data_IF_179102721584
#
_entry.id   IF_179102721584
#
_cell.length_a   1.000
_cell.length_b   1.000
_cell.length_c   1.000
_cell.angle_alpha   90.00
_cell.angle_beta   90.00
_cell.angle_gamma   90.00
#
_symmetry.space_group_name_H-M   'P 1'
#
loop_
_entity.id
_entity.type
_entity.pdbx_description
1 polymer ?
#
# COMPACT_ATOMS: atom_id res chain seq x y z
N UNK A 1 11.22 8.38 15.54
CA UNK A 1 10.28 8.72 15.60
C UNK A 1 9.07 8.39 16.09
N UNK A 2 7.98 8.77 16.83
CA UNK A 2 6.96 8.15 17.68
C UNK A 2 6.12 7.32 16.85
N UNK A 3 6.25 6.17 17.54
CA UNK A 3 5.15 5.05 16.50
C UNK A 3 4.30 5.14 17.53
N UNK A 4 3.02 5.60 17.40
CA UNK A 4 1.87 5.68 17.80
C UNK A 4 0.59 4.54 17.32
N UNK A 5 0.56 4.18 16.07
CA UNK A 5 -0.09 3.49 15.59
C UNK A 5 0.46 2.45 14.27
N UNK A 6 -0.31 1.35 13.60
CA UNK A 6 -0.18 1.17 12.50
C UNK A 6 -1.19 1.35 11.56
N UNK A 7 -1.05 1.98 10.51
CA UNK A 7 -1.41 2.72 9.57
C UNK A 7 -1.54 1.80 8.60
N UNK A 8 -1.07 1.21 8.27
CA UNK A 8 -1.54 -0.20 7.08
C UNK A 8 -1.64 -1.57 7.35
N UNK A 9 -2.80 -1.67 7.72
CA UNK A 9 -2.76 -3.26 7.98
C UNK A 9 -4.73 -3.45 7.14
N UNK A 10 -4.34 -5.19 6.92
CA UNK A 10 -5.16 -5.75 6.09
C UNK A 10 -6.16 -6.83 7.12
N UNK A 11 -7.34 -7.26 7.03
CA UNK A 11 -8.63 -7.42 7.61
C UNK A 11 -8.77 -9.13 6.87
N UNK A 12 -9.56 -9.81 7.64
CA UNK A 12 -9.57 -11.06 7.63
C UNK A 12 -11.07 -11.23 6.12
N UNK A 13 -10.99 -9.57 5.38
CA UNK A 13 -12.08 -9.47 4.18
C UNK A 13 -11.02 -9.39 3.13
N UNK A 14 -9.67 -9.54 3.39
CA UNK A 14 -8.26 -9.48 1.89
C UNK A 14 -8.45 -10.82 1.44
N UNK A 15 -8.93 -10.93 0.25
CA UNK A 15 -8.81 -12.27 -0.41
C UNK A 15 -7.64 -13.31 -0.22
N UNK A 16 -6.39 -12.56 0.19
CA UNK A 16 -5.04 -14.00 0.25
C UNK A 16 -4.77 -13.43 1.51
N UNK A 17 -5.14 -12.84 2.60
CA UNK A 17 -5.06 -12.74 3.67
C UNK A 17 -5.13 -14.08 4.68
N UNK A 18 -5.19 -14.06 5.87
CA UNK A 18 -5.66 -14.96 6.81
C UNK A 18 -7.29 -14.64 7.12
N UNK A 19 -7.95 -16.12 8.01
CA UNK A 19 -9.12 -15.87 8.42
C UNK A 19 -9.38 -14.76 10.21
N UNK A 20 -8.13 -14.64 10.65
CA UNK A 20 -8.41 -14.22 12.01
C UNK A 20 -9.23 -12.99 12.27
N UNK A 21 -10.18 -13.71 13.45
CA UNK A 21 -11.13 -12.47 14.17
C UNK A 21 -10.38 -10.76 13.82
N UNK A 22 -11.32 -10.04 13.45
CA UNK A 22 -10.94 -8.38 13.28
C UNK A 22 -10.68 -7.97 15.05
N UNK A 23 -11.38 -8.75 15.95
CA UNK A 23 -11.14 -8.02 16.82
C UNK A 23 -9.57 -8.22 17.02
N UNK A 24 -8.98 -9.58 16.86
CA UNK A 24 -7.54 -10.11 17.66
C UNK A 24 -6.34 -9.68 16.97
N UNK A 25 -6.94 -8.60 15.56
CA UNK A 25 -5.70 -7.47 14.96
C UNK A 25 -5.69 -5.66 15.90
N UNK A 26 -6.85 -5.95 16.63
CA UNK A 26 -7.15 -4.80 16.98
C UNK A 26 -6.36 -5.01 18.64
N UNK A 27 -6.31 -6.17 19.25
CA UNK A 27 -6.09 -6.74 20.63
C UNK A 27 -4.84 -6.50 20.47
N UNK A 28 -4.16 -7.49 19.39
CA UNK A 28 -2.44 -7.62 19.56
C UNK A 28 -1.96 -5.99 19.06
N UNK A 29 -2.82 -4.80 18.23
CA UNK A 29 -2.39 -3.62 18.44
C UNK A 29 -2.26 -2.53 19.90
N UNK A 30 -3.12 -3.29 20.68
CA UNK A 30 -3.08 -2.89 22.06
C UNK A 30 -2.14 -3.80 22.91
N UNK A 31 -2.20 -4.27 23.03
CA UNK A 31 -0.92 -5.52 23.38
C UNK A 31 0.66 -4.80 23.14
N UNK A 32 0.99 -4.08 21.77
CA UNK A 32 2.02 -3.76 21.45
C UNK A 32 2.18 -2.57 21.83
N UNK A 33 1.51 -2.05 22.72
CA UNK A 33 1.07 -0.57 23.12
C UNK A 33 0.35 0.53 22.32
N UNK A 34 -0.52 -0.06 20.86
CA UNK A 34 -0.51 1.00 19.83
C UNK A 34 -1.71 1.95 20.34
N UNK A 35 -2.05 3.02 20.19
CA UNK A 35 -2.84 3.62 20.41
C UNK A 35 -3.69 4.20 19.07
N UNK A 36 -3.29 3.60 18.22
CA UNK A 36 -4.26 3.41 17.06
C UNK A 36 -4.09 2.80 15.99
N UNK A 37 -5.32 2.51 14.69
CA UNK A 37 -4.62 1.21 13.83
C UNK A 37 -5.39 1.77 12.66
N UNK A 38 -5.53 1.98 11.72
CA UNK A 38 -5.77 1.60 9.95
C UNK A 38 -5.90 0.54 9.50
N UNK A 39 -7.11 -0.18 9.44
CA UNK A 39 -7.43 -1.31 8.57
C UNK A 39 -7.72 -0.15 7.10
N UNK A 40 -6.96 -0.95 6.24
CA UNK A 40 -6.58 -0.08 4.89
C UNK A 40 -6.51 -1.80 3.95
N UNK A 41 -7.78 -2.12 3.84
CA UNK A 41 -7.89 -2.89 2.74
C UNK A 41 -8.20 -3.04 1.34
N UNK A 42 -7.46 -4.06 0.69
CA UNK A 42 -7.34 -3.76 -0.67
C UNK A 42 -9.04 -3.14 -1.32
N UNK A 43 -9.20 -2.19 -2.09
CA UNK A 43 -10.11 -1.82 -2.69
C UNK A 43 -10.49 -2.91 -3.86
N UNK A 44 -12.05 -2.43 -4.36
CA UNK A 44 -12.32 -3.52 -5.12
C UNK A 44 -11.70 -2.61 -6.19
N UNK A 45 -11.64 -3.22 -7.65
CA UNK A 45 -10.86 -2.81 -8.22
C UNK A 45 -11.98 -2.79 -9.36
N UNK A 46 -11.93 -1.41 -10.69
CA UNK A 46 -12.99 -0.95 -11.75
C UNK A 46 -13.24 -2.36 -12.39
N UNK A 47 -14.98 -2.08 -12.32
CA UNK A 47 -15.54 -2.88 -12.69
C UNK A 47 -15.22 -3.27 -14.11
N UNK A 48 -14.26 -3.07 -15.06
CA UNK A 48 -14.28 -3.55 -16.28
C UNK A 48 -13.14 -3.79 -16.35
N UNK A 49 -12.21 -4.16 -15.61
CA UNK A 49 -10.65 -4.18 -15.39
C UNK A 49 -10.41 -5.69 -14.69
N UNK A 50 -9.77 -6.66 -15.82
CA UNK A 50 -9.82 -7.71 -15.39
C UNK A 50 -8.71 -8.16 -14.45
N UNK A 51 -8.36 -8.54 -13.83
CA UNK A 51 -7.19 -8.45 -12.54
C UNK A 51 -6.02 -10.17 -13.19
N UNK A 52 -5.48 -9.58 -13.31
CA UNK A 52 -4.10 -10.26 -13.91
C UNK A 52 -4.19 -11.59 -12.91
N UNK A 53 -3.87 -11.60 -11.83
CA UNK A 53 -3.58 -12.56 -10.55
C UNK A 53 -4.12 -14.06 -10.91
N UNK A 54 -3.26 -15.32 -10.93
CA UNK A 54 -4.10 -16.57 -11.34
C UNK A 54 -5.21 -16.53 -10.50
N UNK A 55 -5.57 -15.99 -9.45
CA UNK A 55 -6.26 -16.28 -8.30
C UNK A 55 -7.14 -15.23 -8.53
N UNK A 56 -7.44 -13.77 -8.89
CA UNK A 56 -7.99 -12.73 -9.15
C UNK A 56 -8.27 -12.57 -7.45
N UNK A 57 -7.25 -11.95 -6.76
CA UNK A 57 -7.35 -11.76 -5.72
C UNK A 57 -6.82 -10.54 -5.55
N UNK A 58 -7.26 -9.57 -6.15
CA UNK A 58 -5.95 -8.53 -6.23
C UNK A 58 -7.09 -7.07 -5.09
N UNK A 59 -8.14 -7.16 -5.00
CA UNK A 59 -9.27 -6.61 -4.20
C UNK A 59 -10.45 -7.33 -4.31
N UNK A 60 -10.97 -6.69 -2.88
CA UNK A 60 -12.44 -7.17 -2.67
C UNK A 60 -13.35 -7.00 -3.90
N UNK A 61 -14.15 -7.84 -3.49
CA UNK A 61 -15.20 -7.47 -4.24
C UNK A 61 -16.22 -6.28 -3.82
N UNK A 62 -17.02 -5.84 -4.18
CA UNK A 62 -18.36 -4.90 -3.85
C UNK A 62 -18.92 -5.36 -2.85
N UNK A 63 -19.09 -6.36 -2.76
CA UNK A 63 -19.93 -7.12 -1.54
C UNK A 63 -19.52 -7.07 -0.28
N UNK A 64 -17.95 -7.72 -0.39
CA UNK A 64 -17.24 -7.71 1.12
C UNK A 64 -17.12 -6.42 1.58
N UNK A 65 -16.55 -5.41 0.66
CA UNK A 65 -16.24 -3.84 0.90
C UNK A 65 -17.29 -3.50 1.70
N UNK A 66 -18.55 -3.67 1.47
CA UNK A 66 -19.96 -3.03 1.76
C UNK A 66 -19.63 -4.26 3.56
N UNK A 67 -19.52 -5.18 3.21
CA UNK A 67 -19.33 -5.66 4.97
C UNK A 67 -18.50 -5.68 6.00
N UNK A 68 -17.12 -5.30 5.06
CA UNK A 68 -16.33 -4.52 5.62
C UNK A 68 -16.39 -3.25 6.44
N UNK A 69 -16.90 -2.70 5.59
CA UNK A 69 -17.04 -1.02 6.21
C UNK A 69 -17.60 -1.46 7.49
N UNK A 70 -18.89 -2.05 6.95
CA UNK A 70 -19.83 -2.31 8.54
C UNK A 70 -19.32 -2.93 9.34
N UNK A 71 -18.60 -4.06 9.36
CA UNK A 71 -18.05 -4.71 10.46
C UNK A 71 -16.91 -3.55 11.24
N UNK A 72 -16.28 -2.64 10.50
CA UNK A 72 -15.04 -1.53 11.16
C UNK A 72 -15.51 -0.95 11.80
N UNK A 73 -16.64 0.07 11.13
CA UNK A 73 -17.71 1.13 11.90
C UNK A 73 -17.70 0.50 13.06
N UNK A 74 -18.42 -0.99 13.41
CA UNK A 74 -18.66 -1.47 14.44
C UNK A 74 -17.89 -1.29 15.61
N UNK A 75 -16.72 -2.11 14.97
CA UNK A 75 -15.24 -2.08 16.20
C UNK A 75 -14.81 -0.53 16.59
N UNK A 76 -14.99 0.37 15.72
CA UNK A 76 -15.25 1.33 16.16
C UNK A 76 -15.29 2.31 17.48
N UNK A 77 -16.42 1.37 17.32
CA UNK A 77 -18.01 1.88 18.81
C UNK A 77 -17.71 1.42 19.67
N UNK A 78 -17.18 -0.21 19.38
CA UNK A 78 -16.80 -0.93 20.35
C UNK A 78 -15.74 -0.90 21.30
N UNK A 79 -14.53 -0.48 20.44
CA UNK A 79 -13.24 -0.33 20.93
C UNK A 79 -12.82 1.51 21.93
N UNK A 80 -13.84 2.48 21.16
CA UNK A 80 -13.98 3.70 21.47
C UNK A 80 -13.23 4.18 22.47
N UNK A 81 -12.72 3.81 23.67
CA UNK A 81 -11.97 3.97 25.09
C UNK A 81 -10.79 3.42 24.84
N UNK A 82 -10.08 2.42 24.13
CA UNK A 82 -9.22 1.51 24.16
C UNK A 82 -8.61 1.93 23.08
N UNK A 83 -8.32 2.15 21.28
CA UNK A 83 -7.82 2.47 20.80
C UNK A 83 -8.85 3.40 19.48
N UNK A 84 -7.87 4.27 19.26
CA UNK A 84 -8.52 4.68 17.53
C UNK A 84 -8.32 4.01 16.57
N UNK A 85 -9.68 3.13 16.11
CA UNK A 85 -9.84 2.73 14.86
C UNK A 85 -10.16 3.60 13.16
N UNK A 86 -9.29 3.42 12.87
CA UNK A 86 -9.72 4.61 11.41
C UNK A 86 -10.32 3.18 10.24
N UNK A 87 -11.07 3.79 9.94
CA UNK A 87 -11.22 3.03 8.25
C UNK A 87 -10.72 3.04 7.13
N UNK A 88 -10.28 2.59 6.57
CA UNK A 88 -9.72 3.15 5.06
C UNK A 88 -9.63 2.35 4.18
N UNK A 89 -8.77 2.02 2.87
CA UNK A 89 -8.84 1.18 2.17
C UNK A 89 -7.32 1.62 1.21
N UNK A 90 -6.36 0.61 0.99
CA UNK A 90 -5.45 0.54 0.12
C UNK A 90 -6.09 0.36 -0.90
N UNK A 91 -5.80 1.07 -2.22
CA UNK A 91 -6.73 1.97 -3.43
C UNK A 91 -4.94 1.72 -4.61
N UNK A 92 -5.60 0.96 -5.38
CA UNK A 92 -4.75 0.64 -6.84
C UNK A 92 -5.47 1.66 -7.72
N UNK A 93 -3.52 2.26 -7.71
CA UNK A 93 -3.52 3.03 -9.22
C UNK A 93 -3.73 2.35 -10.33
N UNK A 94 -4.73 2.27 -11.66
CA UNK A 94 -4.52 1.84 -12.44
C UNK A 94 -4.27 2.05 -13.77
N UNK A 95 -3.45 2.94 -14.26
CA UNK A 95 -3.10 3.48 -15.61
C UNK A 95 -4.26 3.06 -16.27
N UNK A 96 -5.20 4.19 -17.04
CA UNK A 96 -5.89 4.18 -17.66
C UNK A 96 -7.69 3.81 -17.51
N UNK A 97 -7.52 3.45 -15.74
CA UNK A 97 -9.16 3.78 -14.89
C UNK A 97 -9.14 4.95 -14.15
N UNK A 98 -8.51 5.50 -14.24
CA UNK A 98 -8.56 6.57 -13.48
C UNK A 98 -10.28 7.64 -13.18
N UNK A 99 -10.94 7.51 -14.17
CA UNK A 99 -12.50 7.98 -13.87
C UNK A 99 -13.08 6.58 -13.08
N UNK A 100 -12.34 5.43 -13.61
CA UNK A 100 -13.70 4.55 -12.62
C UNK A 100 -13.04 3.98 -11.04
N UNK A 101 -11.86 4.56 -10.71
CA UNK A 101 -11.36 4.22 -9.45
C UNK A 101 -11.82 5.63 -8.99
N UNK A 102 -12.02 6.69 -9.54
CA UNK A 102 -12.44 7.83 -8.88
C UNK A 102 -14.30 7.91 -8.80
N UNK A 103 -14.93 7.04 -9.65
CA UNK A 103 -16.33 6.52 -8.85
C UNK A 103 -16.26 5.80 -7.89
N UNK A 104 -15.58 4.99 -8.16
CA UNK A 104 -14.88 3.80 -6.54
C UNK A 104 -15.16 4.29 -5.58
N UNK A 105 -13.90 5.39 -5.54
CA UNK A 105 -13.79 6.71 -4.12
C UNK A 105 -14.76 7.53 -3.95
N UNK A 106 -15.50 8.16 -4.92
CA UNK A 106 -17.19 8.94 -4.80
C UNK A 106 -17.97 8.02 -3.99
N UNK A 107 -18.01 6.67 -3.91
CA UNK A 107 -19.32 5.63 -3.86
C UNK A 107 -18.72 5.50 -2.14
N UNK A 108 -17.58 5.57 -1.83
CA UNK A 108 -16.94 5.04 -0.66
C UNK A 108 -16.84 5.95 0.39
N UNK A 109 -15.71 6.80 -0.09
CA UNK A 109 -15.00 7.87 0.84
C UNK A 109 -15.17 8.63 1.68
N UNK A 110 -16.51 8.94 1.71
CA UNK A 110 -17.09 9.43 2.74
C UNK A 110 -17.73 8.65 4.07
N UNK A 111 -16.87 7.53 4.03
CA UNK A 111 -16.95 6.39 5.26
C UNK A 111 -15.97 6.22 5.73
N UNK A 112 -14.29 7.00 4.47
CA UNK A 112 -12.84 6.65 4.91
C UNK A 112 -12.90 7.61 5.81
N UNK A 113 -11.81 7.40 6.59
CA UNK A 113 -10.65 8.55 7.63
C UNK A 113 -9.60 8.34 7.44
N UNK A 114 -9.27 7.31 6.70
CA UNK A 114 -7.91 6.96 6.03
C UNK A 114 -8.08 6.59 4.84
N UNK A 115 -6.76 6.62 4.06
CA UNK A 115 -6.45 5.63 3.03
C UNK A 115 -4.69 5.82 2.27
N UNK A 116 -4.80 4.69 1.35
CA UNK A 116 -3.52 4.57 1.05
C UNK A 116 -3.64 4.72 -0.64
N UNK A 117 -2.71 5.38 -1.08
CA UNK A 117 -2.84 5.33 -3.40
C UNK A 117 -1.32 4.17 -2.91
N UNK A 118 -1.76 2.86 -3.97
CA UNK A 118 -0.56 1.83 -3.84
C UNK A 118 -0.24 1.82 -5.77
N UNK A 119 0.45 0.88 -5.69
CA UNK A 119 0.87 0.41 -7.24
C UNK A 119 1.41 -0.69 -7.14
N UNK A 120 0.44 -1.58 -7.72
CA UNK A 120 0.72 -3.37 -7.71
C UNK A 120 0.51 -3.70 -9.26
N UNK A 121 -0.17 -3.00 -9.78
CA UNK A 121 -0.33 -3.41 -11.25
C UNK A 121 0.59 -2.41 -12.36
N UNK A 122 1.04 -2.74 -13.29
CA UNK A 122 1.93 -2.27 -14.33
C UNK A 122 1.19 -2.72 -15.42
N UNK A 123 0.97 -1.43 -16.57
CA UNK A 123 0.42 -1.70 -17.84
C UNK A 123 1.48 -2.07 -18.62
N UNK A 124 2.06 -3.31 -19.55
CA UNK A 124 2.81 -3.94 -20.12
C UNK A 124 3.29 -3.06 -21.43
N UNK A 125 4.73 -3.12 -22.06
CA UNK A 125 4.57 -2.49 -23.43
C UNK A 125 3.45 -3.34 -24.75
N UNK A 126 2.39 -4.30 -23.95
CA UNK A 126 1.88 -5.12 -24.94
C UNK A 126 0.24 -4.81 -24.48
N UNK A 127 -0.11 -3.71 -23.94
CA UNK A 127 -1.49 -3.15 -23.98
C UNK A 127 -2.27 -4.41 -22.85
N UNK A 128 -1.56 -5.19 -21.75
CA UNK A 128 -1.93 -6.06 -20.97
C UNK A 128 -1.65 -5.66 -19.65
N UNK A 129 -2.36 -5.83 -18.38
CA UNK A 129 -2.05 -5.58 -17.17
C UNK A 129 -1.10 -6.85 -16.68
N UNK A 130 -0.24 -6.71 -15.61
CA UNK A 130 0.84 -7.40 -14.71
C UNK A 130 0.69 -7.14 -13.58
N UNK A 131 0.45 -8.12 -12.46
CA UNK A 131 0.87 -7.76 -10.43
C UNK A 131 2.47 -8.10 -10.39
N UNK A 132 2.56 -6.87 -10.26
CA UNK A 132 4.73 -6.59 -9.89
C UNK A 132 4.66 -7.72 -8.88
N UNK A 133 4.28 -7.83 -7.84
CA UNK A 133 4.08 -8.59 -6.58
C UNK A 133 4.02 -10.03 -6.11
N UNK A 134 3.35 -10.10 -7.10
CA UNK A 134 2.25 -11.08 -6.80
C UNK A 134 3.76 -12.83 -6.75
N UNK A 135 4.46 -13.05 -7.31
CA UNK A 135 5.78 -13.91 -7.03
C UNK A 135 6.92 -13.52 -7.69
N UNK A 136 7.92 -14.09 -7.22
CA UNK A 136 9.25 -13.70 -8.09
C UNK A 136 9.59 -14.37 -9.52
N UNK A 137 9.01 -15.51 -9.92
CA UNK A 137 8.87 -15.94 -10.92
C UNK A 137 7.85 -15.62 -11.71
N UNK A 138 6.80 -14.82 -11.64
CA UNK A 138 5.87 -13.81 -12.53
C UNK A 138 6.84 -12.50 -12.64
N UNK A 139 7.37 -12.04 -11.62
CA UNK A 139 8.23 -11.02 -11.96
C UNK A 139 9.54 -11.30 -12.94
N UNK A 140 9.60 -12.22 -12.73
CA UNK A 140 10.72 -12.85 -14.11
C UNK A 140 10.47 -12.67 -15.52
N UNK A 141 9.26 -13.57 -15.86
CA UNK A 141 8.20 -13.38 -16.49
C UNK A 141 7.90 -11.50 -17.30
N UNK A 142 7.15 -11.07 -16.36
CA UNK A 142 7.36 -9.24 -16.62
C UNK A 142 8.75 -8.55 -16.63
N UNK A 143 10.10 -9.46 -16.36
CA UNK A 143 10.97 -8.52 -16.65
C UNK A 143 11.47 -8.80 -18.81
N UNK A 144 10.72 -10.56 -18.95
CA UNK A 144 10.73 -10.32 -19.95
C UNK A 144 10.21 -9.76 -21.02
N UNK A 145 8.96 -9.34 -20.38
CA UNK A 145 7.89 -8.81 -21.26
C UNK A 145 8.06 -7.21 -21.56
N UNK A 146 8.88 -6.40 -20.78
CA UNK A 146 9.86 -5.43 -20.80
C UNK A 146 10.97 -5.41 -20.97
N UNK A 147 11.54 -6.02 -21.26
CA UNK A 147 12.82 -6.49 -21.83
C UNK A 147 14.24 -6.11 -20.88
N UNK A 148 13.79 -5.76 -20.05
CA UNK A 148 14.79 -5.49 -18.75
C UNK A 148 14.46 -5.26 -17.89
N UNK A 149 15.04 -5.50 -16.27
CA UNK A 149 14.58 -5.34 -14.72
C UNK A 149 14.57 -3.87 -14.93
N UNK A 150 15.38 -3.00 -15.16
CA UNK A 150 15.21 -0.88 -15.16
C UNK A 150 14.47 -0.73 -16.03
N UNK A 151 13.95 -1.34 -17.47
CA UNK A 151 12.23 -1.15 -17.69
C UNK A 151 11.37 -1.50 -17.10
N UNK A 152 11.11 -2.17 -16.35
CA UNK A 152 10.03 -2.61 -14.91
C UNK A 152 10.44 -1.49 -13.91
N UNK A 153 11.35 -1.31 -13.34
CA UNK A 153 11.72 -0.22 -12.62
C UNK A 153 11.36 1.33 -13.35
N UNK A 154 11.72 1.64 -14.36
CA UNK A 154 11.12 2.94 -14.82
C UNK A 154 9.85 2.88 -15.22
N UNK A 155 9.02 1.84 -15.67
CA UNK A 155 7.87 1.72 -15.63
C UNK A 155 6.71 2.17 -14.37
N UNK A 156 7.88 1.48 -13.09
CA UNK A 156 7.12 1.47 -11.78
C UNK A 156 6.97 3.05 -11.24
N UNK A 157 7.98 3.51 -11.43
CA UNK A 157 8.03 4.87 -10.61
C UNK A 157 7.17 6.02 -11.62
N UNK A 158 7.44 5.85 -12.84
CA UNK A 158 6.51 6.54 -13.80
C UNK A 158 5.25 6.61 -13.60
N UNK A 159 4.66 5.39 -13.12
CA UNK A 159 3.48 4.75 -12.74
C UNK A 159 2.90 5.21 -11.30
N UNK A 160 4.15 5.60 -10.46
CA UNK A 160 3.78 6.02 -9.07
C UNK A 160 4.02 7.71 -9.45
N UNK A 161 4.14 8.19 -10.47
CA UNK A 161 4.35 9.72 -10.87
C UNK A 161 2.76 9.94 -11.13
N UNK A 162 2.44 9.35 -12.11
CA UNK A 162 0.95 9.23 -12.68
C UNK A 162 -0.26 9.52 -11.76
N UNK A 163 0.09 8.30 -10.56
CA UNK A 163 -0.60 7.84 -9.57
C UNK A 163 -0.76 9.76 -8.82
N UNK A 164 0.29 10.34 -8.26
CA UNK A 164 0.43 11.24 -7.39
C UNK A 164 -0.17 12.34 -8.49
N UNK A 165 -0.31 12.95 -9.58
CA UNK A 165 -0.82 13.65 -10.50
C UNK A 165 -2.09 13.77 -10.80
N UNK A 166 -2.15 12.41 -10.99
CA UNK A 166 -3.95 11.49 -11.46
C UNK A 166 -5.32 12.95 -10.58
N UNK A 167 -6.24 13.06 -11.43
CA UNK A 167 -7.51 13.60 -10.91
C UNK A 167 -7.93 12.37 -10.26
N UNK A 168 -8.39 11.87 -8.44
CA UNK A 168 -9.21 11.07 -8.14
C UNK A 168 -10.16 11.26 -7.62
N UNK A 169 -10.19 12.58 -7.64
CA UNK A 169 -11.62 13.28 -7.22
C UNK A 169 -11.19 13.81 -5.65
N UNK A 170 -12.12 14.12 -4.55
CA UNK A 170 -11.90 15.03 -3.28
C UNK A 170 -11.72 13.86 -2.51
N UNK A 171 -11.94 12.74 -2.95
CA UNK A 171 -11.72 11.39 -1.38
C UNK A 171 -10.48 10.75 -1.96
N UNK A 172 -9.54 11.73 -2.79
CA UNK A 172 -8.12 10.66 -3.74
C UNK A 172 -7.12 10.64 -2.31
N UNK A 173 -7.07 9.54 -1.83
CA UNK A 173 -6.11 9.26 -0.81
C UNK A 173 -4.65 9.80 -1.02
N UNK A 174 -4.48 10.41 0.35
CA UNK A 174 -3.44 11.40 0.55
C UNK A 174 -1.82 10.70 1.48
N UNK A 175 -2.12 9.29 1.00
CA UNK A 175 -0.39 8.47 1.68
C UNK A 175 0.10 7.93 0.36
N UNK A 176 1.10 7.64 0.39
CA UNK A 176 1.57 6.91 -1.32
C UNK A 176 1.71 5.29 -0.42
N UNK A 177 1.86 4.46 -0.45
CA UNK A 177 1.94 3.37 -0.36
C UNK A 177 3.02 2.89 -0.73
N UNK A 178 4.06 2.03 -0.22
CA UNK A 178 5.02 1.42 0.13
C UNK A 178 5.97 1.87 -1.27
N UNK A 179 6.51 3.00 -1.27
CA UNK A 179 7.05 3.43 -2.47
C UNK A 179 8.38 3.18 -3.25
N UNK A 180 8.53 1.73 -2.53
CA UNK A 180 10.04 1.00 -3.35
C UNK A 180 9.52 -0.40 -2.94
N UNK A 181 8.12 -0.52 -3.32
CA UNK A 181 7.96 -2.19 -3.41
C UNK A 181 8.27 -3.01 -4.82
N UNK A 182 8.70 -2.10 -5.86
CA UNK A 182 9.36 -3.19 -7.25
C UNK A 182 10.82 -3.52 -6.34
N UNK A 183 10.82 -2.81 -5.14
CA UNK A 183 12.41 -3.60 -4.94
C UNK A 183 12.02 -5.54 -4.07
N UNK A 184 11.09 -5.75 -4.38
CA UNK A 184 10.40 -6.75 -4.04
C UNK A 184 11.39 -8.10 -3.81
N UNK A 185 12.09 -8.07 -4.69
CA UNK A 185 12.47 -9.21 -5.82
C UNK A 185 13.65 -8.78 -5.99
N UNK A 186 14.39 -7.45 -5.39
CA UNK A 186 16.06 -7.00 -5.62
C UNK A 186 16.78 -8.18 -5.66
N UNK A 187 17.07 -9.23 -4.99
CA UNK A 187 18.11 -9.91 -4.92
C UNK A 187 17.95 -10.88 -5.72
N UNK A 188 17.24 -11.56 -6.25
CA UNK A 188 17.05 -12.25 -7.29
C UNK A 188 17.09 -11.14 -8.75
N UNK A 189 16.51 -10.02 -8.65
CA UNK A 189 16.51 -9.46 -9.92
C UNK A 189 17.03 -7.81 -9.58
N UNK A 190 18.43 -7.93 -9.46
CA UNK A 190 18.83 -6.62 -9.18
C UNK A 190 18.96 -5.67 -10.21
N UNK A 191 18.41 -4.59 -10.09
CA UNK A 191 18.29 -3.59 -10.62
C UNK A 191 19.44 -2.54 -10.96
N UNK A 192 20.06 -2.66 -12.25
CA UNK A 192 21.82 -2.00 -12.42
C UNK A 192 21.90 -0.40 -12.45
N UNK A 193 20.77 0.19 -13.05
CA UNK A 193 20.52 1.52 -12.76
C UNK A 193 20.11 2.61 -11.39
N UNK A 194 20.68 3.64 -11.39
CA UNK A 194 20.43 4.15 -9.72
C UNK A 194 19.16 4.65 -9.97
N UNK A 195 18.29 4.64 -9.28
CA UNK A 195 16.62 5.50 -8.90
C UNK A 195 16.91 6.79 -7.99
N UNK A 196 18.00 7.03 -7.59
CA UNK A 196 17.93 8.09 -6.43
C UNK A 196 17.43 9.82 -7.07
N UNK A 197 17.78 9.63 -8.23
CA UNK A 197 17.36 10.91 -8.55
C UNK A 197 15.83 10.97 -9.09
N UNK A 198 15.38 10.12 -9.84
CA UNK A 198 13.60 9.54 -9.95
C UNK A 198 13.15 9.54 -8.35
N UNK A 199 13.34 8.70 -7.53
CA UNK A 199 12.87 8.68 -6.04
C UNK A 199 13.00 10.31 -5.17
N UNK A 200 13.68 10.71 -5.69
CA UNK A 200 13.96 12.69 -5.18
C UNK A 200 12.98 13.54 -6.25
N UNK A 201 12.72 13.13 -7.38
CA UNK A 201 11.92 13.57 -7.75
C UNK A 201 10.08 13.22 -7.31
N UNK A 202 9.93 12.04 -6.82
CA UNK A 202 8.69 11.37 -6.48
C UNK A 202 8.62 12.29 -4.96
N UNK A 203 9.36 11.89 -4.36
CA UNK A 203 9.68 13.19 -3.01
C UNK A 203 9.56 14.24 -3.17
N UNK A 204 9.98 15.22 -4.03
CA UNK A 204 9.27 16.36 -4.34
C UNK A 204 7.92 16.39 -4.68
N UNK A 205 7.36 15.85 -5.60
CA UNK A 205 5.80 15.71 -6.27
C UNK A 205 5.15 15.32 -4.74
N UNK A 206 5.47 14.17 -3.31
CA UNK A 206 4.74 14.25 -2.59
C UNK A 206 4.65 14.99 -1.94
N UNK A 207 5.80 15.81 -1.53
CA UNK A 207 5.57 17.07 -0.42
C UNK A 207 4.75 18.22 -1.29
N UNK A 208 4.85 18.42 -2.64
CA UNK A 208 4.17 19.64 -3.29
C UNK A 208 3.03 19.67 -3.48
N UNK A 209 2.50 18.36 -3.21
CA UNK A 209 1.27 17.97 -3.24
C UNK A 209 0.51 17.70 -1.90
N UNK A 210 1.27 18.11 -0.83
CA UNK A 210 1.11 17.69 0.59
C UNK A 210 0.36 16.20 0.78
N UNK A 211 1.19 15.34 0.52
CA UNK A 211 0.83 13.76 0.27
C UNK A 211 1.80 13.26 1.07
N UNK A 212 1.25 12.60 2.59
CA UNK A 212 2.35 11.50 3.01
C UNK A 212 2.89 10.55 2.56
N UNK A 213 3.44 9.87 3.17
CA UNK A 213 4.36 8.70 2.93
C UNK A 213 4.21 7.43 3.86
N UNK A 214 3.83 6.10 3.19
CA UNK A 214 4.22 4.86 4.35
C UNK A 214 5.10 4.81 4.41
N UNK A 215 5.63 3.84 5.50
CA UNK A 215 6.56 3.55 5.68
C UNK A 215 6.29 2.15 5.84
N UNK A 216 6.70 1.23 5.35
CA UNK A 216 5.91 -0.22 5.18
C UNK A 216 7.14 -1.00 5.55
N UNK A 217 7.00 -2.08 6.62
CA UNK A 217 7.87 -2.99 7.35
C UNK A 217 8.03 -3.81 6.55
N UNK A 218 6.95 -4.42 5.78
CA UNK A 218 6.88 -5.90 5.00
C UNK A 218 7.78 -6.46 4.59
N UNK A 219 8.45 -5.44 4.15
CA UNK A 219 9.85 -6.09 3.21
C UNK A 219 10.81 -6.28 4.03
N UNK A 220 11.38 -6.05 5.30
CA UNK A 220 11.86 -7.04 6.03
C UNK A 220 11.76 -8.39 5.95
N UNK A 221 10.28 -9.08 5.95
CA UNK A 221 10.31 -10.30 5.72
C UNK A 221 9.99 -10.78 4.71
N UNK A 222 10.14 -10.58 3.61
CA UNK A 222 10.30 -10.75 2.13
C UNK A 222 11.64 -11.56 1.93
N UNK A 223 12.34 -12.41 1.63
CA UNK A 223 13.18 -13.83 1.88
C UNK A 223 14.08 -12.62 0.24
N UNK A 224 13.54 -11.98 -0.71
CA UNK A 224 14.24 -11.62 -1.85
C UNK A 224 14.10 -10.17 -1.71
N UNK A 225 13.79 -9.26 -0.38
CA UNK A 225 13.69 -7.83 0.20
C UNK A 225 14.87 -7.61 1.02
N UNK A 226 14.38 -7.85 2.18
CA UNK A 226 15.05 -7.84 3.50
C UNK A 226 15.68 -6.30 3.67
N UNK A 227 14.18 -5.20 3.23
CA UNK A 227 14.75 -4.06 3.30
C UNK A 227 12.86 -2.63 3.67
N UNK A 228 12.72 -2.20 4.54
CA UNK A 228 11.75 -1.75 4.24
C UNK A 228 11.19 -1.10 3.15
N UNK A 229 10.15 -0.51 2.69
CA UNK A 229 9.41 0.38 1.96
C UNK A 229 9.02 1.38 2.27
N UNK A 230 9.83 2.99 1.96
CA UNK A 230 11.06 2.84 1.34
C UNK A 230 12.34 2.45 2.06
N UNK A 231 13.33 2.32 2.00
CA UNK A 231 14.52 2.34 2.35
C UNK A 231 14.91 3.52 3.80
N UNK A 232 15.54 2.97 4.92
CA UNK A 232 15.65 4.59 5.75
C UNK A 232 16.61 5.89 4.99
N UNK A 233 17.41 5.08 3.98
CA UNK A 233 17.94 6.36 3.78
C UNK A 233 17.29 7.58 2.72
N UNK A 234 16.09 6.84 2.23
CA UNK A 234 14.63 7.76 1.21
C UNK A 234 13.82 7.75 2.71
N UNK A 235 13.77 7.02 4.05
CA UNK A 235 12.51 8.12 4.99
C UNK A 235 13.47 9.27 5.38
N UNK A 236 14.94 9.36 5.55
CA UNK A 236 15.50 10.40 5.93
C UNK A 236 14.99 11.79 5.42
N UNK A 237 15.40 11.53 4.31
CA UNK A 237 15.09 12.28 2.53
C UNK A 237 13.71 12.61 2.82
N UNK A 238 12.52 12.19 2.91
CA UNK A 238 11.58 12.49 3.21
C UNK A 238 11.27 13.59 3.76
N UNK A 239 12.01 12.84 5.57
CA UNK A 239 11.46 13.78 6.52
C UNK A 239 12.21 14.98 6.40
N UNK A 240 13.08 15.30 5.88
CA UNK A 240 14.66 16.35 5.80
C UNK A 240 13.03 17.30 4.65
N UNK A 241 11.94 16.75 4.06
CA UNK A 241 11.31 17.78 3.38
C UNK A 241 10.13 17.69 4.26
N UNK A 242 10.42 17.61 5.05
CA UNK A 242 8.70 17.62 6.06
C UNK A 242 7.89 16.79 5.51
N UNK A 243 7.61 15.84 4.92
CA UNK A 243 6.93 15.05 4.60
C UNK A 243 6.54 14.06 5.46
N UNK A 244 4.95 14.16 6.28
CA UNK A 244 4.30 13.21 6.73
C UNK A 244 4.69 12.04 6.44
N UNK A 245 4.60 10.94 7.91
CA UNK A 245 5.80 9.75 7.39
C UNK A 245 4.45 8.96 8.82
N UNK A 246 3.59 7.33 8.01
CA UNK A 246 2.87 6.92 8.69
C UNK A 246 3.33 5.34 8.42
N UNK A 247 4.11 4.72 9.88
CA UNK A 247 4.18 3.31 9.98
C UNK A 247 3.24 2.53 9.62
N UNK A 248 3.66 1.75 8.80
CA UNK A 248 2.44 0.12 8.45
C UNK A 248 3.19 -0.59 8.42
N UNK A 249 2.36 -2.07 8.74
CA UNK A 249 3.25 -3.32 9.25
C UNK A 249 2.94 -4.18 7.66
N UNK A 250 2.04 -3.49 7.08
CA UNK A 250 0.97 -4.11 5.82
C UNK A 250 0.80 -5.89 6.33
N UNK A 251 0.37 -5.59 7.62
CA UNK A 251 -0.04 -7.27 8.38
C UNK A 251 -1.58 -7.73 7.39
N UNK A 252 -1.12 -9.04 6.71
CA UNK A 252 -2.03 -9.95 6.84
C UNK A 252 -2.90 -10.83 7.74
N UNK A 253 -2.27 -11.00 8.56
CA UNK A 253 -2.28 -11.69 9.76
C UNK A 253 -2.43 -11.23 11.08
N UNK A 254 -2.97 -11.69 12.20
CA UNK A 254 -3.59 -10.52 13.49
C UNK A 254 -1.69 -10.24 13.99
N UNK A 255 -1.17 -11.55 14.22
CA UNK A 255 -0.24 -11.28 14.56
C UNK A 255 1.29 -10.65 14.34
N UNK A 256 0.99 -10.38 13.25
CA UNK A 256 1.85 -9.37 11.93
C UNK A 256 1.76 -8.21 12.43
N UNK A 257 0.53 -7.65 13.64
CA UNK A 257 0.01 -6.13 13.39
C UNK A 257 1.84 -5.65 14.09
N UNK A 258 2.01 -4.13 13.50
CA UNK A 258 3.20 -3.37 14.46
C UNK A 258 4.46 -4.07 13.93
N UNK A 259 4.66 -5.25 13.33
CA UNK A 259 5.83 -5.84 13.43
C UNK A 259 6.97 -5.30 12.67
N UNK A 260 8.46 -5.17 13.36
CA UNK A 260 9.42 -4.49 13.50
C UNK A 260 9.23 -2.74 13.43
N UNK A 261 8.27 -2.70 14.19
CA UNK A 261 7.91 -0.96 14.59
C UNK A 261 9.09 -0.64 15.69
N UNK A 262 9.62 -1.45 16.31
CA UNK A 262 11.18 -0.73 17.26
C UNK A 262 12.66 -0.71 15.86
N UNK A 263 12.16 -0.79 14.83
CA UNK A 263 13.14 -0.17 14.16
C UNK A 263 13.13 1.02 13.59
N UNK A 264 12.13 1.54 13.97
CA UNK A 264 11.55 2.78 13.28
C UNK A 264 11.74 3.83 14.31
N UNK A 265 11.87 3.42 16.06
CA UNK A 265 12.04 4.36 16.81
C UNK A 265 13.04 5.36 16.73
N UNK A 266 14.47 5.25 15.70
CA UNK A 266 15.48 5.45 15.46
C UNK A 266 15.18 7.09 14.49
N UNK A 267 14.58 6.64 13.52
CA UNK A 267 14.14 7.92 12.63
C UNK A 267 13.76 9.06 13.02
#
# INVERSE_FOLDING_TARGET
>A
MNVQGDFHVHSPFCPHGTTDPLKLYIENAIERGLTEISFTEHAPLPESFMDPTPQKDCGMSKKQTDAYIEAVQQLKLEYKNDITIHLGLEVDYIEGYEKETKELLNNYGEYLDDSILSVHLLLTPHDHYVCLDYSSDMFGEIIEQFGSVDLVYNKYYETIQQAILSDLGVYKPKRVGHLTLIEKFKKRYPAKDNYEATIESILELIRTRDLALDINTAGLFKEECKTIYPPFSIIQKAKDKGIKLFPGSDSHSAETVGRAFDQLKNI
#
